data_IF_794201744021
#
_entry.id   IF_794201744021
#
_cell.length_a   1.000
_cell.length_b   1.000
_cell.length_c   1.000
_cell.angle_alpha   90.00
_cell.angle_beta   90.00
_cell.angle_gamma   90.00
#
_symmetry.space_group_name_H-M   'P 1'
#
loop_
_entity.id
_entity.type
_entity.pdbx_description
1 polymer ?
#
# COMPACT_ATOMS: atom_id res chain seq x y z
N UNK A 1 2.04 14.79 1.27
CA UNK A 1 2.99 13.84 1.47
C UNK A 1 3.21 12.14 1.18
N UNK A 2 3.83 11.38 0.99
CA UNK A 2 3.31 9.75 1.02
C UNK A 2 3.39 9.13 2.45
N UNK A 3 2.51 8.41 3.11
CA UNK A 3 1.80 8.07 3.88
C UNK A 3 2.74 6.45 4.05
N UNK A 4 4.30 6.27 4.66
CA UNK A 4 4.67 5.06 4.68
C UNK A 4 4.00 4.23 5.93
N UNK A 5 4.68 3.12 6.29
CA UNK A 5 4.16 2.10 7.28
C UNK A 5 4.46 2.60 8.75
N UNK A 6 5.81 3.76 8.74
CA UNK A 6 6.04 4.53 9.99
C UNK A 6 6.41 5.84 9.85
N UNK A 7 6.71 6.39 8.69
CA UNK A 7 7.24 8.05 8.17
C UNK A 7 6.46 8.39 7.49
N UNK A 8 6.40 9.80 7.29
CA UNK A 8 6.13 10.21 5.98
C UNK A 8 6.95 10.76 4.80
N UNK A 9 7.15 10.34 3.70
CA UNK A 9 7.67 10.45 2.78
C UNK A 9 7.26 11.60 1.80
N UNK A 10 8.98 12.19 1.76
CA UNK A 10 8.73 13.54 0.59
C UNK A 10 8.44 13.02 -1.03
N UNK A 11 7.67 13.45 -1.69
CA UNK A 11 7.52 12.75 -3.14
C UNK A 11 8.73 12.70 -3.61
N UNK A 12 9.88 13.55 -3.89
CA UNK A 12 11.14 13.83 -4.32
C UNK A 12 12.44 12.50 -3.93
N UNK A 13 11.61 12.32 -2.50
CA UNK A 13 12.68 11.05 -1.84
C UNK A 13 12.23 9.32 -2.13
N UNK A 14 11.49 9.51 -3.24
CA UNK A 14 11.43 8.13 -4.01
C UNK A 14 12.03 7.85 -5.14
N UNK A 15 12.57 7.02 -5.28
CA UNK A 15 13.04 5.87 -6.49
C UNK A 15 12.24 5.37 -7.39
N UNK A 16 12.39 4.09 -7.57
CA UNK A 16 11.46 2.72 -8.35
C UNK A 16 10.56 2.31 -7.29
N UNK A 17 9.41 2.45 -7.82
CA UNK A 17 8.06 1.87 -7.15
C UNK A 17 7.38 1.03 -7.46
N UNK A 18 7.23 -0.77 -6.57
CA UNK A 18 6.43 -1.07 -6.26
C UNK A 18 4.96 -1.52 -6.32
N UNK A 19 4.05 -0.71 -6.83
CA UNK A 19 3.01 -0.44 -6.64
C UNK A 19 1.74 -1.83 -5.71
N UNK A 20 1.74 -2.74 -6.21
CA UNK A 20 1.09 -4.19 -5.88
C UNK A 20 1.83 -5.07 -5.71
N UNK A 21 2.42 -5.37 -4.61
CA UNK A 21 3.62 -6.76 -4.18
C UNK A 21 2.60 -7.04 -2.52
N UNK A 22 3.23 -8.49 -2.48
CA UNK A 22 3.08 -8.80 -0.88
C UNK A 22 4.22 -8.93 -0.39
N UNK A 23 4.68 -8.60 0.90
CA UNK A 23 5.80 -8.58 1.54
C UNK A 23 5.59 -9.96 2.61
N UNK A 24 4.60 -9.67 3.37
CA UNK A 24 4.41 -10.44 4.40
C UNK A 24 3.04 -10.44 4.37
N UNK A 25 2.34 -12.41 4.32
CA UNK A 25 1.31 -13.02 4.52
C UNK A 25 1.11 -14.35 5.12
N UNK A 26 -0.06 -14.70 4.90
CA UNK A 26 -0.79 -16.35 5.28
C UNK A 26 -1.87 -16.65 4.69
N UNK A 27 -1.77 -16.44 3.52
CA UNK A 27 -2.22 -16.81 2.03
C UNK A 27 -2.99 -18.23 2.02
N UNK A 28 -1.66 -18.95 2.07
CA UNK A 28 -1.43 -20.59 2.08
C UNK A 28 -2.48 -21.26 3.43
N UNK A 29 -2.04 -20.52 4.73
CA UNK A 29 -3.61 -21.32 5.74
C UNK A 29 -4.41 -21.91 5.38
N UNK A 30 -5.06 -21.86 4.54
CA UNK A 30 -6.17 -22.33 4.51
C UNK A 30 -6.35 -23.75 3.35
N UNK A 31 -4.87 -23.78 3.01
CA UNK A 31 -4.41 -25.29 2.79
C UNK A 31 -3.55 -25.82 3.69
N UNK A 32 -2.99 -25.26 4.88
CA UNK A 32 -2.12 -25.46 5.42
C UNK A 32 -2.17 -27.33 6.21
N UNK A 33 -1.13 -28.04 6.08
CA UNK A 33 -1.28 -29.35 6.96
C UNK A 33 -0.26 -29.00 7.99
N UNK A 34 0.28 -29.70 9.05
CA UNK A 34 0.33 -30.06 9.54
C UNK A 34 2.23 -30.52 8.75
N UNK A 35 3.06 -29.57 8.82
CA UNK A 35 4.00 -30.28 7.84
C UNK A 35 5.20 -29.42 8.15
N UNK A 36 6.19 -29.82 7.04
CA UNK A 36 7.48 -29.19 7.08
C UNK A 36 7.26 -27.26 6.18
N UNK A 37 7.90 -26.68 6.07
CA UNK A 37 7.92 -25.33 5.67
C UNK A 37 8.74 -25.23 4.54
N UNK A 38 9.89 -25.64 4.65
CA UNK A 38 11.00 -25.93 3.27
C UNK A 38 9.94 -26.14 1.96
N UNK A 39 10.48 -25.67 1.04
CA UNK A 39 10.20 -25.60 0.06
C UNK A 39 11.49 -26.49 -0.79
N UNK A 40 11.80 -27.79 -1.39
CA UNK A 40 12.30 -28.10 -2.34
C UNK A 40 12.84 -27.89 -3.50
N UNK A 41 13.40 -28.41 -4.53
CA UNK A 41 13.92 -28.03 -5.36
C UNK A 41 13.03 -28.80 -6.41
N UNK A 42 12.77 -29.90 -6.23
CA UNK A 42 11.68 -30.60 -6.26
C UNK A 42 10.43 -30.49 -6.54
N UNK A 43 9.97 -30.14 -5.57
CA UNK A 43 8.68 -28.99 -5.52
C UNK A 43 8.53 -28.44 -6.63
N UNK A 44 9.40 -27.53 -7.20
CA UNK A 44 8.96 -26.39 -8.16
C UNK A 44 8.12 -26.74 -8.81
N UNK A 45 7.95 -27.98 -9.73
CA UNK A 45 7.43 -28.31 -10.60
C UNK A 45 5.70 -28.13 -10.17
N UNK A 46 5.39 -28.57 -9.05
CA UNK A 46 4.03 -28.42 -9.01
C UNK A 46 3.65 -27.33 -8.32
N UNK A 47 4.57 -26.49 -7.57
CA UNK A 47 3.83 -24.97 -7.43
C UNK A 47 3.73 -24.15 -8.73
N UNK A 48 4.67 -24.30 -9.73
CA UNK A 48 4.10 -23.95 -11.04
C UNK A 48 2.74 -24.03 -11.51
N UNK A 49 2.52 -25.28 -11.47
CA UNK A 49 1.07 -25.99 -11.98
C UNK A 49 -0.27 -25.40 -10.90
N UNK A 50 0.60 -25.66 -9.53
CA UNK A 50 -0.71 -25.90 -8.73
C UNK A 50 -0.12 -25.25 -7.35
N UNK A 51 -0.55 -23.63 -7.17
CA UNK A 51 0.69 -22.48 -6.22
C UNK A 51 -0.15 -23.37 -4.96
N UNK A 52 -1.37 -23.88 -4.34
CA UNK A 52 -1.57 -24.64 -3.30
C UNK A 52 -0.69 -25.84 -2.92
N UNK A 53 0.06 -26.66 -3.62
CA UNK A 53 0.60 -27.76 -3.79
C UNK A 53 0.92 -27.67 -2.56
N UNK A 54 1.53 -29.60 -1.68
CA UNK A 54 1.97 -29.30 -0.76
C UNK A 54 1.94 -28.51 0.53
N UNK A 55 0.77 -28.29 1.02
CA UNK A 55 -0.25 -27.73 1.90
C UNK A 55 0.02 -26.44 1.78
N UNK A 56 0.03 -25.60 0.77
CA UNK A 56 0.36 -24.29 0.64
C UNK A 56 1.20 -23.42 1.24
N UNK A 57 2.69 -24.21 1.01
CA UNK A 57 3.40 -23.32 1.79
C UNK A 57 4.43 -22.29 0.76
N UNK A 58 4.09 -22.56 -0.40
CA UNK A 58 4.22 -21.67 -1.23
C UNK A 58 3.98 -20.61 -0.90
N UNK A 59 2.57 -20.26 -0.38
CA UNK A 59 1.64 -18.89 -0.27
C UNK A 59 1.95 -18.87 1.00
N UNK A 60 3.09 -18.84 1.67
CA UNK A 60 3.14 -18.56 3.30
C UNK A 60 4.63 -17.75 3.37
N UNK A 61 4.28 -16.16 3.03
CA UNK A 61 5.71 -15.58 3.11
C UNK A 61 5.74 -14.94 4.29
N UNK A 62 5.55 -15.47 5.47
CA UNK A 62 5.71 -15.20 6.90
C UNK A 62 7.01 -14.78 7.43
N UNK A 63 8.12 -15.27 7.16
CA UNK A 63 9.36 -15.06 7.71
C UNK A 63 9.94 -14.07 6.90
N UNK A 64 10.48 -13.13 8.32
CA UNK A 64 10.99 -11.67 8.21
C UNK A 64 12.42 -11.71 7.17
N UNK A 65 13.09 -12.93 7.41
CA UNK A 65 14.60 -12.92 6.61
C UNK A 65 14.63 -13.34 5.69
N UNK A 66 13.70 -13.94 5.09
CA UNK A 66 13.45 -14.00 3.48
C UNK A 66 13.13 -13.25 2.68
N UNK A 67 11.90 -12.61 3.27
CA UNK A 67 11.64 -11.08 2.54
C UNK A 67 12.87 -10.51 2.59
N UNK A 68 13.23 -9.78 4.07
CA UNK A 68 14.38 -9.01 3.98
C UNK A 68 15.88 -9.12 3.26
N UNK A 69 15.80 -10.54 2.33
CA UNK A 69 17.15 -11.11 1.96
C UNK A 69 16.53 -10.70 0.21
N UNK A 70 15.47 -10.27 -0.57
CA UNK A 70 14.71 -10.28 -1.49
C UNK A 70 14.52 -8.99 -1.73
N UNK A 71 14.22 -7.84 -0.39
CA UNK A 71 13.91 -6.68 -0.73
C UNK A 71 15.12 -5.93 -0.12
N UNK A 72 16.22 -6.10 -0.03
CA UNK A 72 18.25 -5.85 0.45
C UNK A 72 18.09 -5.50 -1.25
N UNK A 73 17.76 -6.75 -2.15
CA UNK A 73 18.76 -6.45 -3.09
C UNK A 73 18.09 -5.50 -4.15
N UNK A 74 16.95 -4.83 -3.51
CA UNK A 74 15.69 -3.94 -4.37
C UNK A 74 16.50 -2.44 -3.43
N UNK A 75 16.73 -2.41 -2.71
CA UNK A 75 17.79 -1.50 -2.29
C UNK A 75 18.58 -0.89 -2.52
N UNK A 76 19.63 -2.02 -2.99
CA UNK A 76 21.03 -1.71 -3.55
C UNK A 76 20.64 -1.94 -5.17
N UNK A 77 19.28 -1.56 -5.45
CA UNK A 77 19.46 -1.85 -6.98
C UNK A 77 20.12 -0.29 -7.34
N UNK A 78 21.13 -0.49 -8.14
CA UNK A 78 21.56 1.22 -8.24
C UNK A 78 21.19 2.12 -9.35
N UNK A 79 20.03 1.77 -9.73
CA UNK A 79 19.12 2.81 -10.36
C UNK A 79 19.06 4.01 -10.20
N UNK A 80 18.93 4.46 -9.08
CA UNK A 80 18.87 5.81 -8.77
C UNK A 80 19.41 6.04 -7.28
N UNK A 81 19.60 7.29 -6.91
CA UNK A 81 20.24 7.32 -5.95
C UNK A 81 18.93 7.14 -4.51
N UNK A 82 17.81 7.76 -4.68
CA UNK A 82 16.61 7.61 -4.18
C UNK A 82 16.20 6.20 -3.57
N UNK A 83 15.28 6.18 -2.70
CA UNK A 83 14.64 4.99 -2.16
C UNK A 83 13.88 4.57 -2.59
N UNK A 84 13.78 2.70 -3.17
CA UNK A 84 12.86 2.37 -3.17
C UNK A 84 11.53 2.26 -2.79
N UNK A 85 10.43 2.08 -3.56
CA UNK A 85 8.68 2.12 -2.24
C UNK A 85 7.90 0.91 -2.79
N UNK A 86 7.47 0.48 -1.70
CA UNK A 86 6.77 -1.56 -2.09
C UNK A 86 5.58 -0.81 -1.72
N UNK A 87 4.60 -0.77 -2.20
CA UNK A 87 3.27 -1.36 -1.83
C UNK A 87 2.86 -2.64 -1.41
N UNK A 88 2.30 -2.93 0.70
CA UNK A 88 2.10 -4.07 0.48
C UNK A 88 0.71 -4.35 0.61
N UNK A 89 0.12 -4.82 -0.22
CA UNK A 89 -1.79 -5.22 -0.45
C UNK A 89 -2.18 -6.01 -0.20
N UNK A 90 -1.12 -6.50 1.16
CA UNK A 90 -1.45 -7.79 2.03
C UNK A 90 -3.55 -7.28 2.78
N UNK A 91 -4.08 -8.35 3.03
CA UNK A 91 -5.29 -8.29 3.77
C UNK A 91 -5.41 -9.05 5.06
N UNK A 92 -6.15 -8.56 6.04
CA UNK A 92 -6.27 -8.41 7.32
C UNK A 92 -6.68 -10.44 7.37
N UNK A 93 -7.71 -10.72 6.00
CA UNK A 93 -7.59 -11.96 6.35
C UNK A 93 -6.30 -12.77 5.48
N UNK A 94 -5.50 -12.23 4.93
CA UNK A 94 -3.69 -12.89 5.12
C UNK A 94 -2.93 -12.31 5.51
N UNK A 95 -3.11 -12.04 6.91
CA UNK A 95 -1.98 -11.58 7.80
C UNK A 95 -1.77 -10.27 7.73
N UNK A 96 -2.39 -9.10 7.21
CA UNK A 96 -1.98 -7.78 7.55
C UNK A 96 -2.03 -7.31 9.23
N UNK A 97 -3.03 -7.53 9.87
CA UNK A 97 -3.14 -7.45 11.13
C UNK A 97 -1.66 -8.11 12.08
N UNK A 98 -2.17 -9.22 11.97
CA UNK A 98 -1.18 -10.69 12.47
C UNK A 98 0.34 -10.15 12.51
N UNK A 99 0.47 -10.04 10.96
CA UNK A 99 2.02 -9.07 11.09
C UNK A 99 2.32 -8.18 10.84
N UNK A 100 2.01 -6.86 11.67
CA UNK A 100 2.17 -5.54 11.80
C UNK A 100 3.41 -5.36 12.40
N UNK A 101 3.86 -6.49 13.44
CA UNK A 101 5.42 -5.91 14.11
C UNK A 101 5.98 -6.61 13.41
N UNK A 102 6.16 -8.03 12.52
CA UNK A 102 7.10 -8.01 11.45
C UNK A 102 7.22 -7.35 10.04
N UNK A 103 6.08 -6.44 10.21
CA UNK A 103 6.56 -5.75 8.67
C UNK A 103 7.02 -4.26 9.54
N UNK A 104 6.99 -3.75 10.36
CA UNK A 104 7.61 -2.82 10.90
C UNK A 104 9.31 -2.92 11.54
N UNK A 105 9.64 -4.27 11.94
CA UNK A 105 10.49 -4.92 12.03
C UNK A 105 11.74 -4.95 10.49
N UNK A 106 10.76 -5.30 9.65
CA UNK A 106 11.44 -5.31 8.12
C UNK A 106 11.61 -3.83 8.09
N UNK A 107 10.66 -2.94 8.25
CA UNK A 107 11.13 -1.27 7.47
C UNK A 107 12.48 -0.89 8.14
N UNK A 108 12.26 -1.49 10.14
CA UNK A 108 13.38 -0.64 10.10
C UNK A 108 14.41 -1.63 9.76
N UNK A 109 15.04 -2.42 9.38
CA UNK A 109 15.96 -3.05 9.08
C UNK A 109 16.37 -2.99 7.45
N UNK A 110 15.36 -2.45 6.94
CA UNK A 110 15.31 -2.00 5.15
C UNK A 110 14.71 -0.11 5.40
N UNK A 111 16.76 0.26 6.02
CA UNK A 111 16.35 1.29 6.18
C UNK A 111 16.45 2.42 4.91
N UNK A 112 16.76 1.64 3.74
CA UNK A 112 17.19 2.79 2.27
C UNK A 112 15.67 1.99 1.81
N UNK A 113 14.30 1.73 2.01
CA UNK A 113 13.54 1.82 1.14
C UNK A 113 11.85 1.62 1.79
N UNK A 114 11.30 2.49 1.20
CA UNK A 114 10.06 2.90 2.14
C UNK A 114 8.91 1.82 1.76
N UNK A 115 8.42 1.10 2.97
CA UNK A 115 7.61 0.40 2.61
C UNK A 115 6.05 0.93 2.99
N UNK A 116 4.86 0.53 2.26
CA UNK A 116 3.82 1.11 2.52
C UNK A 116 2.77 -0.34 2.95
N UNK A 117 1.81 -0.18 3.31
CA UNK A 117 0.37 -0.92 3.92
C UNK A 117 -0.78 -0.59 3.61
N UNK A 118 -1.97 -1.12 2.59
CA UNK A 118 -3.24 -0.69 2.76
C UNK A 118 -4.32 -0.99 3.58
N UNK A 119 -5.43 -0.06 3.63
CA UNK A 119 -6.30 0.00 4.75
C UNK A 119 -7.39 -0.75 3.66
N UNK A 120 -8.09 -1.60 4.12
CA UNK A 120 -9.51 -2.33 3.19
C UNK A 120 -10.41 -2.16 4.00
N UNK A 121 -11.67 -2.84 3.98
CA UNK A 121 -12.89 -2.94 4.46
C UNK A 121 -13.84 -4.29 3.65
N UNK A 122 -13.52 -5.55 4.71
CA UNK A 122 -13.89 -6.48 4.44
C UNK A 122 -15.71 -6.77 4.57
N UNK A 123 -16.05 -6.76 3.43
CA UNK A 123 -18.09 -7.20 2.16
C UNK A 123 -18.64 -8.00 3.47
N UNK A 124 -17.93 -8.88 3.95
CA UNK A 124 -18.54 -9.90 5.20
C UNK A 124 -19.03 -9.30 6.35
N UNK A 125 -18.13 -8.23 6.80
CA UNK A 125 -18.61 -7.29 8.35
C UNK A 125 -19.37 -6.33 7.83
N UNK A 126 -19.97 -6.51 6.86
CA UNK A 126 -21.59 -6.11 6.80
C UNK A 126 -22.32 -6.69 7.02
N UNK A 127 -22.69 -7.01 8.59
CA UNK A 127 -23.75 -8.28 8.40
C UNK A 127 -24.72 -7.16 9.42
N UNK A 128 -25.57 -8.37 10.29
CA UNK A 128 -27.08 -7.71 10.77
C UNK A 128 -26.59 -6.74 11.75
N UNK A 129 -25.26 -7.03 12.47
CA UNK A 129 -24.83 -6.13 13.74
C UNK A 129 -24.15 -5.01 13.10
N UNK A 130 -23.56 -4.97 12.19
CA UNK A 130 -22.93 -3.45 11.57
C UNK A 130 -24.04 -3.03 11.29
N UNK A 131 -25.02 -3.21 10.26
CA UNK A 131 -26.27 -2.51 9.23
C UNK A 131 -27.81 -2.38 10.63
N UNK A 132 -27.26 -2.85 11.71
CA UNK A 132 -28.26 -2.94 12.67
C UNK A 132 -28.83 -1.43 13.17
N UNK A 133 -30.11 -0.47 12.62
CA UNK A 133 -30.82 0.24 12.87
C UNK A 133 -30.71 1.45 11.76
N UNK A 134 -29.33 1.04 11.15
CA UNK A 134 -28.71 2.04 10.12
C UNK A 134 -29.35 1.92 8.61
N UNK A 135 -29.73 2.64 7.81
CA UNK A 135 -29.85 2.89 6.44
C UNK A 135 -28.66 2.90 5.70
N UNK A 136 -28.86 2.15 4.58
CA UNK A 136 -27.91 2.04 3.47
C UNK A 136 -26.94 3.16 3.34
N UNK A 137 -27.17 4.54 3.90
CA UNK A 137 -26.71 5.59 3.32
C UNK A 137 -25.47 5.98 4.51
N UNK A 138 -26.06 5.21 5.72
CA UNK A 138 -25.32 5.78 7.27
C UNK A 138 -24.17 4.07 7.12
N UNK A 139 -24.94 3.10 6.28
CA UNK A 139 -24.13 1.76 6.82
C UNK A 139 -22.43 2.38 5.72
N UNK A 140 -22.82 3.01 4.76
CA UNK A 140 -21.86 3.42 3.87
C UNK A 140 -20.79 4.69 4.50
N UNK A 141 -21.05 5.40 5.33
CA UNK A 141 -21.07 6.46 6.09
C UNK A 141 -19.82 5.66 6.99
N UNK A 142 -20.55 4.40 7.66
CA UNK A 142 -19.91 3.92 8.50
C UNK A 142 -18.73 3.00 8.23
N UNK A 143 -18.59 2.40 6.76
CA UNK A 143 -17.63 1.99 6.26
C UNK A 143 -16.82 2.98 5.69
N UNK A 144 -16.82 4.01 5.20
CA UNK A 144 -16.22 5.15 5.29
C UNK A 144 -15.53 5.68 6.36
N UNK A 145 -15.92 5.98 7.33
CA UNK A 145 -15.24 6.32 8.84
C UNK A 145 -14.28 5.08 9.50
N UNK A 146 -14.82 4.14 9.57
CA UNK A 146 -13.67 2.86 9.97
C UNK A 146 -12.37 2.99 8.52
N UNK A 147 -12.34 3.40 7.08
CA UNK A 147 -11.55 3.17 6.62
C UNK A 147 -10.84 4.66 6.73
N UNK A 148 -11.15 5.70 6.82
CA UNK A 148 -10.86 7.32 7.70
C UNK A 148 -10.20 6.65 8.58
N UNK A 149 -10.66 5.97 9.69
CA UNK A 149 -9.77 6.20 10.57
C UNK A 149 -8.93 5.01 10.87
N UNK A 150 -8.85 4.01 9.92
CA UNK A 150 -6.98 2.97 9.72
C UNK A 150 -6.15 3.98 8.82
N UNK A 151 -6.87 5.21 8.17
CA UNK A 151 -5.77 5.62 7.03
C UNK A 151 -5.08 6.44 8.32
N UNK A 152 -6.00 7.28 8.97
CA UNK A 152 -5.54 8.77 9.96
C UNK A 152 -4.69 7.98 11.47
N UNK A 153 -5.61 7.20 11.86
CA UNK A 153 -5.10 6.76 13.55
C UNK A 153 -4.09 5.18 13.10
N UNK A 154 -3.66 4.45 11.71
CA UNK A 154 -3.03 3.32 11.43
C UNK A 154 -4.43 2.14 12.21
N UNK A 155 -2.92 0.51 11.84
CA UNK A 155 -4.09 -0.14 12.05
C UNK A 155 -2.92 -0.88 13.54
N UNK A 156 -3.90 -1.30 14.42
CA UNK A 156 -3.26 -1.73 15.42
C UNK A 156 -2.88 -3.55 15.51
N UNK A 157 -1.40 -3.74 15.79
CA UNK A 157 -1.38 -5.23 15.80
C UNK A 157 -0.14 -5.56 17.05
N UNK A 158 -0.75 -6.34 17.70
CA UNK A 158 0.28 -6.55 18.71
C UNK A 158 1.08 -5.09 19.61
N UNK A 159 0.24 -4.91 19.90
CA UNK A 159 0.97 -3.98 20.98
C UNK A 159 1.69 -2.40 20.01
N UNK A 160 1.74 -3.20 18.64
CA UNK A 160 2.20 -1.47 17.47
C UNK A 160 1.16 -1.02 16.35
N UNK A 161 1.32 -0.22 16.05
CA UNK A 161 0.55 0.48 15.50
C UNK A 161 1.18 0.93 13.46
N UNK A 162 1.12 0.33 12.57
CA UNK A 162 1.20 1.05 11.35
C UNK A 162 0.34 1.63 10.15
N UNK A 163 1.14 2.48 9.68
CA UNK A 163 0.19 3.66 8.77
C UNK A 163 0.14 2.89 7.36
N UNK A 164 -1.22 3.13 7.21
CA UNK A 164 -1.46 2.62 5.28
C UNK A 164 -1.60 4.16 4.77
N UNK A 165 -0.86 3.73 3.48
CA UNK A 165 -0.68 4.73 2.48
C UNK A 165 -1.56 4.92 1.49
N UNK A 166 -2.57 4.03 1.46
CA UNK A 166 -3.44 3.62 0.09
C UNK A 166 -4.49 2.65 0.67
N UNK A 167 -5.95 2.59 -0.34
CA UNK A 167 -6.38 1.26 -0.13
C UNK A 167 -6.91 0.53 -0.57
N UNK A 168 -6.90 -0.49 -0.45
CA UNK A 168 -6.95 -1.96 -1.10
C UNK A 168 -8.18 -2.52 -1.15
N UNK A 169 -9.01 -2.67 -2.28
CA UNK A 169 -10.14 -3.53 -2.44
C UNK A 169 -10.45 -4.62 -2.97
N UNK A 170 -10.11 -6.10 -2.76
CA UNK A 170 -10.26 -7.44 -3.32
C UNK A 170 -11.97 -7.85 -3.54
N UNK A 171 -12.18 -7.67 -4.54
CA UNK A 171 -13.73 -8.31 -5.24
C UNK A 171 -13.55 -9.23 -5.93
N UNK A 172 -14.70 -9.63 -5.34
CA UNK A 172 -14.67 -11.32 -5.60
C UNK A 172 -16.33 -11.16 -6.61
N UNK A 173 -16.15 -10.93 -8.06
CA UNK A 173 -17.65 -10.84 -8.68
C UNK A 173 -18.14 -12.23 -9.02
N UNK A 174 -19.37 -12.10 -8.59
CA UNK A 174 -20.40 -12.99 -8.54
C UNK A 174 -21.48 -13.18 -9.86
N UNK A 175 -21.75 -13.93 -10.70
CA UNK A 175 -22.43 -13.97 -11.98
C UNK A 175 -23.76 -13.18 -12.36
N UNK A 176 -24.05 -12.44 -13.08
CA UNK A 176 -24.27 -11.47 -13.71
C UNK A 176 -24.53 -10.10 -13.41
N UNK A 177 -23.16 -9.79 -12.82
CA UNK A 177 -22.66 -8.28 -12.99
C UNK A 177 -23.20 -7.02 -12.78
N UNK A 178 -24.08 -7.46 -11.67
CA UNK A 178 -24.99 -6.62 -10.71
C UNK A 178 -24.32 -6.40 -9.27
N UNK A 179 -24.66 -5.11 -8.79
CA UNK A 179 -23.72 -4.68 -7.39
C UNK A 179 -24.99 -5.85 -6.69
N UNK A 180 -24.86 -6.35 -5.57
CA UNK A 180 -25.22 -6.61 -4.41
C UNK A 180 -25.92 -5.57 -3.32
N UNK A 181 -26.50 -5.61 -2.94
CA UNK A 181 -26.66 -4.57 -1.82
C UNK A 181 -26.06 -4.20 -0.67
N UNK A 182 -25.14 -5.23 -0.52
CA UNK A 182 -23.59 -5.16 0.46
C UNK A 182 -22.98 -4.17 -0.45
N UNK A 183 -22.84 -5.01 -1.60
CA UNK A 183 -21.49 -4.13 -2.86
C UNK A 183 -21.87 -2.58 -3.05
N UNK A 184 -23.21 -2.17 -3.09
CA UNK A 184 -23.46 -0.63 -3.38
C UNK A 184 -23.37 -0.01 -1.87
N UNK A 185 -23.14 -0.70 -0.63
CA UNK A 185 -22.99 -0.15 0.58
C UNK A 185 -21.66 0.04 0.73
N UNK A 186 -20.55 -0.91 0.00
CA UNK A 186 -19.27 -0.59 -0.14
C UNK A 186 -18.91 0.27 -0.77
N UNK A 187 -19.41 0.34 -2.13
CA UNK A 187 -18.96 0.86 -3.04
C UNK A 187 -19.21 2.40 -2.65
N UNK A 188 -20.44 3.10 -2.01
CA UNK A 188 -20.06 4.16 -1.75
C UNK A 188 -19.30 4.52 -0.66
N UNK A 189 -19.29 3.69 0.16
CA UNK A 189 -18.53 4.04 1.79
C UNK A 189 -16.91 3.86 1.08
N UNK A 190 -16.53 2.97 0.11
CA UNK A 190 -14.88 3.59 -0.66
C UNK A 190 -15.29 4.52 -1.39
N UNK A 191 -16.30 4.93 -2.03
CA UNK A 191 -15.62 6.46 -2.56
C UNK A 191 -15.47 6.93 -1.61
N UNK A 192 -16.71 7.53 -0.90
CA UNK A 192 -16.88 8.75 0.44
C UNK A 192 -15.73 8.49 1.07
N UNK A 193 -15.02 7.63 1.35
CA UNK A 193 -13.16 7.70 2.43
C UNK A 193 -12.42 8.00 1.25
N UNK A 194 -12.62 7.41 -0.43
CA UNK A 194 -11.88 7.99 -0.91
C UNK A 194 -11.71 10.14 -1.53
N UNK A 195 -12.82 10.43 -1.16
CA UNK A 195 -13.45 11.56 -1.84
C UNK A 195 -12.32 12.42 -0.60
N UNK A 196 -12.94 12.29 0.66
CA UNK A 196 -12.57 12.87 1.75
C UNK A 196 -10.78 13.35 2.10
N UNK A 197 -10.27 12.06 1.63
CA UNK A 197 -9.10 11.64 2.60
C UNK A 197 -8.10 11.72 1.22
N UNK A 198 -8.72 11.75 -0.12
CA UNK A 198 -7.37 11.74 -1.35
C UNK A 198 -6.90 10.63 -1.74
N UNK A 199 -6.71 9.55 -0.37
CA UNK A 199 -6.23 8.63 -0.75
C UNK A 199 -6.46 7.55 -1.80
N UNK A 200 -5.11 7.19 -2.55
CA UNK A 200 -5.96 6.16 -3.65
C UNK A 200 -6.30 4.52 -3.20
N UNK A 201 -7.07 4.15 -4.11
CA UNK A 201 -8.16 3.51 -4.12
C UNK A 201 -7.30 2.33 -5.00
N UNK A 202 -7.43 1.25 -4.66
CA UNK A 202 -6.81 0.12 -5.66
C UNK A 202 -7.63 -1.28 -5.68
N UNK A 203 -8.16 -1.20 -7.05
CA UNK A 203 -9.18 -2.46 -7.12
C UNK A 203 -9.42 -3.70 -7.81
N UNK A 204 -8.61 -4.99 -6.65
CA UNK A 204 -8.63 -6.22 -7.41
C UNK A 204 -9.57 -6.85 -7.65
N UNK A 205 -9.70 -7.76 -8.77
CA UNK A 205 -11.20 -8.43 -9.34
C UNK A 205 -10.86 -9.69 -9.52
N UNK A 206 -11.93 -10.39 -9.13
CA UNK A 206 -11.49 -11.59 -9.47
C UNK A 206 -12.90 -12.55 -9.38
N UNK A 207 -12.66 -13.42 -10.17
CA UNK A 207 -14.24 -14.37 -10.79
C UNK A 207 -14.38 -15.84 -10.67
N UNK A 208 -15.54 -16.18 -10.02
CA UNK A 208 -15.66 -17.61 -9.80
C UNK A 208 -15.54 -18.44 -11.54
N UNK A 209 -14.48 -19.55 -11.67
CA UNK A 209 -13.97 -20.06 -12.33
C UNK A 209 -15.35 -20.64 -13.84
N UNK A 210 -16.79 -20.76 -13.43
CA UNK A 210 -17.50 -20.43 -14.34
C UNK A 210 -18.21 -19.75 -14.91
N UNK A 211 -17.53 -18.40 -14.88
CA UNK A 211 -17.93 -16.84 -15.72
C UNK A 211 -16.82 -16.49 -16.58
N UNK A 212 -17.52 -16.16 -17.46
CA UNK A 212 -17.04 -15.41 -18.74
C UNK A 212 -15.85 -13.94 -18.59
N UNK A 213 -15.13 -14.12 -19.36
CA UNK A 213 -14.66 -12.60 -19.54
C UNK A 213 -15.49 -11.55 -19.72
N UNK A 214 -16.22 -11.59 -20.66
CA UNK A 214 -17.33 -10.65 -20.67
C UNK A 214 -17.67 -9.67 -19.44
N UNK A 215 -18.59 -10.95 -18.87
CA UNK A 215 -19.18 -10.68 -17.65
C UNK A 215 -17.96 -9.82 -16.70
N UNK A 216 -17.02 -10.53 -16.53
CA UNK A 216 -15.87 -9.46 -15.89
C UNK A 216 -15.83 -8.19 -15.54
N UNK A 217 -15.48 -8.03 -17.05
CA UNK A 217 -15.32 -6.42 -17.99
C UNK A 217 -16.91 -5.39 -17.13
N UNK A 218 -17.84 -6.18 -17.52
CA UNK A 218 -19.18 -5.79 -17.42
C UNK A 218 -19.07 -5.33 -15.59
N UNK A 219 -18.75 -6.36 -14.93
CA UNK A 219 -18.78 -6.30 -13.50
C UNK A 219 -17.53 -4.87 -13.01
N UNK A 220 -16.41 -4.87 -13.52
CA UNK A 220 -15.60 -4.10 -13.54
C UNK A 220 -16.02 -2.50 -13.75
N UNK A 221 -16.82 -2.06 -15.17
CA UNK A 221 -17.85 -1.11 -15.21
C UNK A 221 -19.05 -0.44 -14.67
N UNK A 222 -19.61 -1.52 -13.86
CA UNK A 222 -20.11 -1.25 -13.05
C UNK A 222 -19.38 -0.78 -11.80
N UNK A 223 -18.65 -1.63 -11.15
CA UNK A 223 -17.55 -0.90 -10.17
C UNK A 223 -17.07 0.66 -10.18
N UNK A 224 -16.60 0.90 -11.93
CA UNK A 224 -15.58 1.75 -11.81
C UNK A 224 -16.91 3.03 -11.75
N UNK A 225 -17.76 2.93 -12.30
CA UNK A 225 -18.75 3.90 -12.67
C UNK A 225 -19.56 4.17 -11.74
N UNK A 226 -20.22 3.43 -10.33
CA UNK A 226 -20.62 3.01 -9.50
C UNK A 226 -19.42 4.27 -8.24
N UNK A 227 -18.71 4.26 -8.20
CA UNK A 227 -17.29 4.83 -7.78
C UNK A 227 -17.72 6.33 -7.97
N UNK A 228 -17.36 6.07 -9.71
CA UNK A 228 -17.59 7.91 -9.77
C UNK A 228 -18.60 9.01 -9.69
N UNK A 229 -19.63 7.93 -9.98
CA UNK A 229 -20.86 8.83 -9.68
C UNK A 229 -21.19 8.86 -8.04
N UNK A 230 -20.50 7.95 -7.06
CA UNK A 230 -20.17 8.26 -5.80
C UNK A 230 -19.41 9.50 -5.32
N UNK A 231 -18.63 10.11 -6.35
CA UNK A 231 -17.75 11.22 -5.74
C UNK A 231 -16.38 10.54 -5.83
N UNK A 232 -16.24 9.70 -6.28
CA UNK A 232 -14.48 9.17 -6.30
C UNK A 232 -13.69 10.06 -7.43
N UNK A 233 -12.23 10.22 -7.01
CA UNK A 233 -11.61 10.98 -7.97
C UNK A 233 -10.86 9.64 -8.77
N UNK A 234 -11.76 9.85 -10.56
CA UNK A 234 -10.96 8.71 -10.82
C UNK A 234 -9.08 8.52 -11.31
N UNK A 235 -8.63 9.80 -10.70
CA UNK A 235 -7.18 9.65 -11.25
C UNK A 235 -6.51 8.99 -9.95
N UNK A 236 -7.41 8.56 -8.92
CA UNK A 236 -7.09 7.76 -7.29
C UNK A 236 -7.39 6.72 -7.59
N UNK A 237 -7.99 5.80 -8.91
CA UNK A 237 -8.44 4.84 -8.65
C UNK A 237 -7.47 4.08 -9.62
N UNK A 238 -7.32 3.01 -8.93
CA UNK A 238 -6.63 1.67 -9.93
C UNK A 238 -6.93 0.23 -10.17
N UNK A 239 -6.92 -0.32 -10.75
CA UNK A 239 -7.58 -1.41 -11.41
C UNK A 239 -6.26 -2.09 -11.15
N UNK A 240 -6.46 -3.32 -10.76
CA UNK A 240 -5.07 -4.03 -10.43
C UNK A 240 -5.48 -5.23 -11.71
N UNK A 241 -3.97 -5.86 -11.76
CA UNK A 241 -3.91 -7.11 -12.59
C UNK A 241 -4.70 -6.81 -13.87
N UNK A 242 -4.39 -6.18 -14.64
CA UNK A 242 -4.53 -5.61 -16.55
C UNK A 242 -3.67 -6.21 -17.37
N UNK A 243 -2.93 -6.93 -16.98
CA UNK A 243 -2.67 -8.64 -17.71
C UNK A 243 -3.70 -9.32 -17.77
N UNK A 244 -4.51 -9.74 -17.15
CA UNK A 244 -5.48 -10.76 -17.33
C UNK A 244 -6.98 -10.04 -18.72
N UNK A 245 -6.59 -8.70 -18.91
CA UNK A 245 -7.32 -8.38 -19.85
C UNK A 245 -7.17 -8.02 -21.33
N UNK A 246 -5.36 -8.24 -21.25
CA UNK A 246 -5.04 -7.66 -22.06
C UNK A 246 -4.78 -9.30 -23.00
N UNK A 247 -6.34 -9.46 -24.27
CA UNK A 247 -6.56 -11.00 -24.84
C UNK A 247 -6.06 -10.56 -26.46
N UNK A 248 -5.42 -10.96 -27.20
CA UNK A 248 -5.15 -10.68 -28.36
C UNK A 248 -3.96 -10.49 -28.99
N UNK A 249 -3.77 -9.97 -30.69
CA UNK A 249 -2.90 -9.47 -31.27
C UNK A 249 -2.82 -7.57 -30.93
N UNK A 250 -1.50 -7.09 -30.91
CA UNK A 250 -1.54 -5.40 -30.83
C UNK A 250 -2.50 -4.96 -32.32
N UNK A 251 -2.88 -5.27 -32.90
CA UNK A 251 -3.56 -4.81 -34.10
C UNK A 251 -5.05 -5.28 -33.58
N UNK A 252 -5.50 -5.80 -32.85
CA UNK A 252 -7.21 -6.60 -32.66
C UNK A 252 -7.64 -5.77 -31.43
N UNK A 253 -8.98 -5.65 -31.30
CA UNK A 253 -9.71 -5.02 -30.38
C UNK A 253 -9.32 -5.48 -29.05
N UNK A 254 -8.44 -6.37 -28.46
CA UNK A 254 -7.64 -6.72 -27.57
C UNK A 254 -8.07 -5.79 -26.10
N UNK A 255 -7.64 -4.70 -26.56
CA UNK A 255 -7.06 -3.85 -25.77
C UNK A 255 -8.33 -2.48 -25.72
N UNK A 256 -9.67 -2.84 -26.43
CA UNK A 256 -10.69 -1.56 -25.87
C UNK A 256 -11.23 -1.70 -24.39
N UNK A 257 -11.51 -2.49 -23.72
CA UNK A 257 -11.89 -2.73 -22.81
C UNK A 257 -10.73 -1.44 -21.52
N UNK A 258 -9.36 -1.70 -21.61
CA UNK A 258 -8.50 -0.70 -20.96
C UNK A 258 -8.50 0.29 -21.23
N UNK A 259 -8.49 0.79 -22.47
CA UNK A 259 -8.84 1.76 -23.38
C UNK A 259 -10.20 2.70 -22.85
N UNK A 260 -10.80 2.24 -22.47
CA UNK A 260 -12.46 3.16 -21.99
C UNK A 260 -11.83 3.20 -20.66
N UNK A 261 -11.51 2.12 -19.70
CA UNK A 261 -10.56 2.18 -18.42
C UNK A 261 -10.08 3.90 -18.33
N UNK A 262 -9.13 3.46 -19.07
CA UNK A 262 -7.97 5.06 -19.34
C UNK A 262 -8.79 6.18 -19.57
N UNK A 263 -9.93 6.35 -20.45
CA UNK A 263 -10.50 7.12 -21.02
C UNK A 263 -11.56 7.89 -19.74
N UNK A 264 -11.92 6.53 -18.59
CA UNK A 264 -12.37 7.41 -17.77
C UNK A 264 -11.57 8.22 -16.81
N UNK A 265 -10.16 8.30 -16.80
CA UNK A 265 -9.57 9.01 -16.19
C UNK A 265 -8.77 7.85 -15.25
N UNK A 266 -9.10 6.47 -15.00
CA UNK A 266 -8.68 5.65 -13.92
C UNK A 266 -7.28 4.84 -14.46
N UNK A 267 -6.15 4.72 -13.65
CA UNK A 267 -5.06 4.14 -13.28
C UNK A 267 -5.38 2.13 -13.89
N UNK A 268 -4.51 1.89 -14.71
CA UNK A 268 -4.43 0.66 -14.39
C UNK A 268 -2.89 -0.01 -14.76
N UNK A 269 -3.08 -1.14 -13.97
CA UNK A 269 -1.60 -1.69 -12.96
C UNK A 269 -1.81 -3.60 -13.31
N UNK A 270 -0.53 -3.37 -13.91
CA UNK A 270 0.00 -4.72 -14.94
C UNK A 270 0.76 -5.40 -13.54
N UNK A 271 0.90 -6.51 -13.87
CA UNK A 271 1.54 -7.32 -12.51
C UNK A 271 2.25 -8.57 -13.06
N UNK A 272 1.95 -9.30 -14.47
CA UNK A 272 2.27 -9.96 -14.84
C UNK A 272 2.94 -9.37 -16.34
N UNK A 273 4.19 -9.28 -16.18
CA UNK A 273 5.39 -8.32 -16.81
C UNK A 273 5.13 -8.79 -18.30
N UNK A 274 4.26 -9.06 -18.78
CA UNK A 274 3.49 -9.21 -20.29
C UNK A 274 2.39 -8.29 -20.96
N UNK A 275 3.50 -6.86 -21.38
CA UNK A 275 2.94 -5.49 -21.85
C UNK A 275 3.53 -5.42 -23.35
N UNK A 276 2.80 -5.29 -24.28
CA UNK A 276 2.73 -4.96 -25.70
C UNK A 276 2.17 -3.60 -25.63
N UNK A 277 1.37 -3.09 -24.49
CA UNK A 277 0.16 -1.66 -24.75
C UNK A 277 0.20 -0.24 -24.37
N UNK A 278 2.05 -0.52 -23.96
CA UNK A 278 2.48 0.83 -23.49
C UNK A 278 3.03 1.61 -24.60
N UNK A 279 3.03 0.91 -25.13
CA UNK A 279 3.13 2.15 -27.01
C UNK A 279 2.67 3.40 -27.17
N UNK A 280 0.89 3.93 -26.52
CA UNK A 280 0.82 5.33 -26.57
C UNK A 280 0.95 5.81 -26.10
N UNK A 281 1.35 6.84 -26.18
CA UNK A 281 2.19 7.91 -25.37
C UNK A 281 1.05 8.73 -24.58
N UNK A 282 -0.18 8.34 -25.05
CA UNK A 282 -1.68 9.61 -24.00
C UNK A 282 -1.73 8.88 -23.47
N UNK A 283 -1.75 7.85 -22.93
CA UNK A 283 -1.90 6.86 -21.54
C UNK A 283 -0.67 6.76 -20.51
N UNK A 284 0.42 6.37 -20.96
CA UNK A 284 1.58 6.27 -19.84
C UNK A 284 1.35 6.65 -18.63
N UNK A 285 0.78 7.64 -18.90
CA UNK A 285 0.71 8.59 -17.08
C UNK A 285 -0.44 7.72 -16.10
N UNK A 286 -1.34 6.69 -16.69
CA UNK A 286 -2.12 5.75 -15.95
C UNK A 286 -1.90 4.89 -15.88
N UNK A 287 -0.57 4.40 -16.56
CA UNK A 287 -0.06 2.57 -16.51
C UNK A 287 1.14 2.75 -15.16
N UNK A 288 0.67 1.91 -14.43
CA UNK A 288 1.32 0.96 -13.42
C UNK A 288 2.48 -0.15 -13.86
N UNK A 289 2.93 -0.55 -13.00
CA UNK A 289 3.69 -1.98 -12.91
C UNK A 289 4.00 -2.19 -11.82
N UNK A 290 3.74 -3.80 -11.50
CA UNK A 290 4.54 -3.83 -10.19
C UNK A 290 5.40 -5.41 -10.55
N UNK A 291 5.60 -6.34 -9.62
CA UNK A 291 6.24 -7.54 -9.73
C UNK A 291 4.99 -8.81 -9.19
N UNK A 292 4.14 -8.23 -8.59
CA UNK A 292 3.42 -9.18 -7.86
C UNK A 292 3.67 -10.40 -6.82
N UNK A 293 4.88 -9.96 -6.31
CA UNK A 293 5.51 -11.28 -5.54
C UNK A 293 4.51 -11.51 -3.97
N UNK A 294 4.16 -13.09 -4.33
CA UNK A 294 2.63 -13.46 -3.90
C UNK A 294 3.24 -15.39 -3.52
N UNK A 295 4.25 -15.20 -3.89
CA UNK A 295 4.68 -16.84 -3.81
C UNK A 295 6.20 -16.87 -3.72
N UNK A 296 6.52 -17.71 -2.71
CA UNK A 296 7.59 -18.17 -2.54
C UNK A 296 8.47 -18.38 -3.49
N UNK A 297 8.39 -18.98 -4.21
CA UNK A 297 8.71 -19.43 -5.36
C UNK A 297 9.39 -18.66 -6.99
N UNK A 298 8.69 -17.15 -6.07
CA UNK A 298 8.81 -15.89 -7.34
C UNK A 298 10.52 -15.29 -6.45
N UNK A 299 10.87 -15.58 -5.34
CA UNK A 299 11.67 -15.00 -4.61
C UNK A 299 13.32 -16.13 -5.22
N UNK A 300 13.94 -14.88 -5.97
CA UNK A 300 15.27 -15.47 -6.34
C UNK A 300 15.72 -16.62 -5.60
N UNK A 301 16.09 -17.33 -4.72
CA UNK A 301 16.57 -18.40 -3.94
C UNK A 301 16.08 -19.68 -4.80
N UNK A 302 14.67 -19.51 -5.09
CA UNK A 302 14.09 -20.74 -5.80
C UNK A 302 13.82 -20.62 -6.73
N UNK A 303 14.66 -19.78 -7.63
CA UNK A 303 14.67 -19.63 -8.94
C UNK A 303 13.80 -18.50 -9.41
N UNK A 304 13.06 -17.99 -8.73
CA UNK A 304 12.49 -16.49 -9.45
C UNK A 304 12.79 -15.17 -9.66
N UNK A 305 12.39 -14.56 -10.15
CA UNK A 305 12.72 -13.07 -10.27
C UNK A 305 13.12 -12.43 -9.46
N UNK A 306 12.59 -12.35 -8.16
CA UNK A 306 12.14 -11.55 -7.12
C UNK A 306 11.55 -9.91 -7.24
N UNK A 307 11.66 -9.00 -6.86
CA UNK A 307 11.12 -7.30 -6.39
C UNK A 307 12.14 -6.53 -7.61
N UNK A 308 13.23 -7.75 -8.06
CA UNK A 308 13.97 -6.82 -8.71
C UNK A 308 14.07 -6.75 -10.36
N UNK A 309 12.98 -7.89 -10.69
CA UNK A 309 12.77 -8.47 -12.33
C UNK A 309 12.40 -6.99 -13.01
N UNK A 310 11.40 -6.40 -12.27
CA UNK A 310 10.76 -5.56 -12.92
C UNK A 310 11.77 -4.55 -13.54
N UNK A 311 12.79 -4.55 -13.24
CA UNK A 311 14.27 -3.36 -13.30
C UNK A 311 15.03 -3.62 -13.80
N UNK A 312 15.31 -5.12 -13.68
CA UNK A 312 16.66 -5.91 -14.14
C UNK A 312 16.11 -6.57 -15.88
N UNK A 313 15.07 -6.86 -15.84
CA UNK A 313 15.09 -7.69 -16.73
C UNK A 313 13.78 -7.18 -17.71
N UNK A 314 12.43 -6.82 -17.18
CA UNK A 314 11.53 -6.29 -18.05
C UNK A 314 11.99 -4.84 -18.43
N UNK A 315 12.93 -4.05 -18.21
CA UNK A 315 12.84 -2.75 -18.77
C UNK A 315 13.16 -2.78 -19.97
N UNK A 316 14.35 -4.13 -19.90
CA UNK A 316 15.15 -3.81 -21.76
C UNK A 316 14.27 -4.67 -22.47
N UNK A 317 12.92 -5.27 -22.63
CA UNK A 317 12.02 -5.50 -22.79
C UNK A 317 10.95 -4.33 -23.73
N UNK A 318 10.83 -3.52 -22.55
CA UNK A 318 9.88 -2.26 -23.23
C UNK A 318 11.05 -0.91 -23.82
N UNK A 319 12.02 -1.10 -23.55
CA UNK A 319 13.09 -0.03 -23.93
C UNK A 319 13.07 -0.77 -26.44
N UNK A 320 13.20 -1.93 -25.71
CA UNK A 320 13.11 -2.42 -27.63
C UNK A 320 12.18 -2.29 -28.19
N UNK A 321 10.87 -2.09 -27.34
CA UNK A 321 9.74 -2.04 -27.94
C UNK A 321 9.45 -0.57 -28.56
N UNK A 322 9.85 0.17 -28.22
CA UNK A 322 9.95 1.91 -28.33
C UNK A 322 9.71 2.21 -27.28
N UNK A 323 9.55 2.17 -26.08
CA UNK A 323 9.53 2.85 -24.75
C UNK A 323 10.47 3.95 -24.65
N UNK A 324 10.39 5.06 -24.53
CA UNK A 324 11.19 5.69 -24.24
C UNK A 324 11.56 5.89 -22.62
N UNK A 325 13.22 6.26 -22.35
CA UNK A 325 13.82 5.73 -20.82
C UNK A 325 13.13 6.70 -19.83
N UNK A 326 12.34 8.04 -20.39
CA UNK A 326 11.71 9.30 -19.25
C UNK A 326 10.18 8.42 -19.45
N UNK A 327 9.29 7.83 -20.28
CA UNK A 327 8.02 7.29 -20.34
C UNK A 327 8.28 6.06 -19.24
N UNK A 328 9.37 5.31 -19.47
CA UNK A 328 10.10 4.14 -18.16
C UNK A 328 9.58 4.95 -16.55
N UNK A 329 10.63 6.21 -16.95
CA UNK A 329 10.48 6.50 -15.19
C UNK A 329 9.13 7.23 -14.83
N UNK A 330 8.26 7.47 -16.02
CA UNK A 330 7.20 7.97 -15.41
C UNK A 330 5.83 6.92 -14.93
N UNK A 331 6.24 5.41 -15.92
CA UNK A 331 5.92 4.49 -15.64
C UNK A 331 6.13 3.79 -13.63
N UNK A 332 7.20 3.85 -13.79
CA UNK A 332 7.93 3.36 -12.59
C UNK A 332 7.94 4.13 -11.33
N UNK A 333 7.82 5.05 -11.52
CA UNK A 333 8.54 6.25 -10.18
C UNK A 333 6.67 7.03 -10.44
N UNK A 334 6.58 8.18 -11.57
CA UNK A 334 5.80 9.33 -11.17
C UNK A 334 4.63 9.33 -11.25
N UNK A 335 4.26 8.38 -11.56
CA UNK A 335 2.68 7.78 -11.66
C UNK A 335 2.12 7.02 -10.13
N UNK A 336 3.10 6.34 -9.71
CA UNK A 336 2.96 6.14 -8.50
C UNK A 336 3.16 7.06 -7.14
N UNK A 337 4.40 7.90 -7.52
CA UNK A 337 4.35 8.96 -6.59
C UNK A 337 2.89 10.01 -6.45
N UNK A 338 2.71 10.34 -7.50
CA UNK A 338 1.64 11.27 -7.64
C UNK A 338 0.35 10.74 -7.48
N UNK A 339 0.08 9.43 -7.03
CA UNK A 339 -0.83 8.54 -7.11
C UNK A 339 -0.88 8.63 -5.44
N UNK A 340 0.10 8.15 -5.04
CA UNK A 340 0.40 7.82 -3.15
C UNK A 340 0.38 9.21 -2.41
N UNK A 341 1.05 10.60 -3.34
CA UNK A 341 1.18 11.89 -2.48
C UNK A 341 -0.57 12.52 -2.34
N UNK A 342 -0.86 12.08 -1.21
CA UNK A 342 -2.35 12.35 -0.89
C UNK A 342 -2.03 13.16 0.59
N UNK A 343 -1.26 12.58 1.39
CA UNK A 343 -1.49 12.96 3.04
C UNK A 343 -0.83 14.37 3.66
N UNK A 344 -1.87 14.86 3.91
CA UNK A 344 -1.73 16.21 4.95
C UNK A 344 -1.32 15.83 6.31
N UNK A 345 -0.52 16.16 6.78
CA UNK A 345 -0.65 15.86 8.23
C UNK A 345 -1.20 16.98 8.89
N UNK A 346 -2.85 16.69 10.23
CA UNK A 346 -3.34 17.79 10.70
C UNK A 346 -2.22 18.91 10.72
N UNK A 347 -2.69 20.10 11.17
CA UNK A 347 -1.89 20.70 11.94
C UNK A 347 -1.62 21.00 13.63
N UNK A 348 -0.74 20.64 13.77
CA UNK A 348 -0.18 20.05 15.16
C UNK A 348 -1.05 21.11 15.79
N UNK A 349 -1.37 20.41 16.98
CA UNK A 349 -2.71 20.78 18.50
C UNK A 349 -1.83 22.10 18.79
N UNK A 350 -2.82 23.12 19.16
CA UNK A 350 -1.83 24.55 19.66
C UNK A 350 -1.74 24.01 20.65
N UNK A 351 -0.33 24.60 21.41
CA UNK A 351 0.40 24.25 22.44
C UNK A 351 -0.53 24.94 23.67
N UNK A 352 -1.03 24.19 24.25
CA UNK A 352 -1.70 24.68 25.21
C UNK A 352 -1.44 25.95 26.11
N UNK A 353 -2.05 27.48 26.15
CA UNK A 353 -1.68 28.50 26.92
C UNK A 353 -0.52 28.06 28.14
N UNK A 354 -0.75 26.99 28.93
CA UNK A 354 -0.19 27.15 29.51
C UNK A 354 1.08 26.36 29.79
N UNK A 355 1.61 25.69 28.86
CA UNK A 355 2.48 24.44 28.71
C UNK A 355 4.14 26.06 28.35
N UNK A 356 5.44 25.45 29.40
CA UNK A 356 6.29 25.70 29.43
C UNK A 356 7.39 25.12 28.27
N UNK A 357 8.04 25.98 27.71
CA UNK A 357 9.13 24.99 26.74
C UNK A 357 10.46 25.08 27.53
N UNK A 358 10.82 23.94 27.90
CA UNK A 358 12.51 23.70 28.34
C UNK A 358 13.28 24.51 27.87
N UNK A 359 14.39 25.06 28.26
CA UNK A 359 15.61 26.02 27.98
C UNK A 359 16.49 24.81 27.54
N UNK A 360 16.50 23.37 27.44
CA UNK A 360 17.76 22.78 27.68
C UNK A 360 17.60 21.70 26.72
N UNK A 361 16.19 21.17 27.05
CA UNK A 361 15.74 19.87 26.06
C UNK A 361 14.88 20.58 24.85
N UNK A 362 13.98 21.53 24.75
CA UNK A 362 13.20 22.09 24.19
C UNK A 362 11.77 21.58 23.81
N UNK A 363 11.33 20.84 24.63
CA UNK A 363 10.16 19.95 24.76
C UNK A 363 9.77 20.81 25.82
N UNK A 364 8.25 21.01 25.00
CA UNK A 364 6.82 21.48 25.80
C UNK A 364 6.85 20.63 26.94
N UNK A 365 6.27 20.96 28.25
CA UNK A 365 5.67 20.18 29.48
C UNK A 365 4.81 21.32 29.76
N UNK A 366 3.79 20.86 30.98
CA UNK A 366 2.58 21.14 31.79
C UNK A 366 3.48 21.67 32.72
N UNK A 367 3.30 22.75 32.85
CA UNK A 367 3.77 23.05 34.17
C UNK A 367 3.17 22.74 35.85
N UNK A 368 3.51 21.60 36.07
CA UNK A 368 2.85 21.28 37.20
C UNK A 368 3.57 21.58 38.51
N UNK A 369 3.19 22.22 39.87
CA UNK A 369 3.75 22.93 41.26
C UNK A 369 4.79 22.03 41.20
N UNK A 370 5.96 22.37 41.11
CA UNK A 370 6.78 21.58 42.60
C UNK A 370 7.74 20.35 41.44
N UNK A 371 6.94 19.99 40.23
CA UNK A 371 7.67 18.95 39.04
C UNK A 371 9.00 19.67 38.36
N UNK A 372 8.52 21.13 38.16
CA UNK A 372 9.67 22.01 37.22
C UNK A 372 10.57 22.65 37.93
N UNK A 373 11.64 23.16 37.50
CA UNK A 373 12.15 24.38 38.16
C UNK A 373 12.59 25.61 37.43
N UNK A 374 12.43 26.50 37.93
CA UNK A 374 13.05 28.09 36.97
C UNK A 374 14.11 28.57 37.79
N UNK A 375 15.00 28.93 36.92
CA UNK A 375 16.23 29.18 37.76
C UNK A 375 17.18 30.52 36.44
N UNK A 376 17.01 31.83 36.83
CA UNK A 376 17.19 33.12 36.63
C UNK A 376 16.19 33.05 35.08
N UNK A 377 16.94 32.86 33.67
CA UNK A 377 15.63 33.64 32.59
C UNK A 377 15.23 31.78 32.03
N UNK A 378 15.70 30.79 32.82
CA UNK A 378 16.08 29.14 32.34
C UNK A 378 14.70 28.89 33.14
N UNK A 379 13.95 27.82 32.15
CA UNK A 379 13.12 26.60 32.93
C UNK A 379 13.04 25.46 32.29
N UNK A 380 12.87 24.38 33.46
CA UNK A 380 13.52 23.30 32.88
C UNK A 380 12.33 22.09 33.28
N UNK A 381 12.15 21.69 32.66
CA UNK A 381 10.90 20.44 32.80
C UNK A 381 10.96 19.43 33.81
N UNK A 382 12.21 19.50 34.57
CA UNK A 382 12.69 18.68 35.84
C UNK A 382 14.10 18.44 36.13
N UNK A 383 13.88 17.89 37.25
CA UNK A 383 15.81 17.67 37.70
C UNK A 383 16.95 17.29 36.55
N UNK A 384 16.43 16.68 35.72
CA UNK A 384 17.25 15.96 34.73
C UNK A 384 17.79 17.23 33.75
N UNK A 385 17.38 18.10 33.44
CA UNK A 385 17.49 18.95 32.62
C UNK A 385 18.23 20.20 32.93
N UNK A 386 17.78 20.38 34.59
CA UNK A 386 18.16 21.45 35.69
C UNK A 386 19.84 21.00 36.12
N UNK A 387 20.09 19.68 36.01
CA UNK A 387 21.24 19.00 36.36
C UNK A 387 22.36 19.05 35.10
N UNK A 388 21.66 18.48 34.22
CA UNK A 388 22.34 19.24 33.12
C UNK A 388 23.25 20.33 32.74
N UNK A 389 22.38 21.37 33.09
CA UNK A 389 22.41 23.07 33.17
C UNK A 389 23.66 23.03 34.14
N UNK A 390 23.67 22.95 35.45
CA UNK A 390 24.49 22.97 36.49
C UNK A 390 25.55 22.46 35.98
N UNK A 391 25.79 21.59 35.71
CA UNK A 391 27.18 20.75 35.01
C UNK A 391 28.26 21.74 34.29
N UNK A 392 27.22 22.62 33.60
CA UNK A 392 27.93 23.17 32.50
C UNK A 392 27.94 25.24 33.21
N UNK A 393 27.53 25.04 34.64
CA UNK A 393 27.16 26.34 35.29
C UNK A 393 26.77 27.31 34.77
N UNK A 394 25.83 26.93 34.31
CA UNK A 394 24.64 27.75 33.95
C UNK A 394 24.87 28.80 32.66
N UNK A 395 26.02 28.12 31.57
CA UNK A 395 26.12 29.27 30.88
C UNK A 395 25.42 29.51 29.62
N UNK A 396 25.14 30.64 29.11
CA UNK A 396 24.23 31.35 28.06
C UNK A 396 24.31 30.35 26.94
N UNK A 397 22.70 29.52 26.86
CA UNK A 397 22.88 28.81 26.13
C UNK A 397 22.95 29.55 24.18
N UNK A 398 23.45 28.81 23.82
CA UNK A 398 23.57 29.79 21.61
C UNK A 398 22.09 29.84 21.88
N UNK A 399 21.95 31.31 20.99
CA UNK A 399 20.91 31.86 20.46
C UNK A 399 20.59 31.50 19.24
N UNK A 400 18.76 30.70 19.80
CA UNK A 400 18.08 30.15 19.05
C UNK A 400 18.71 30.82 17.73
N UNK A 401 18.70 30.05 16.89
CA UNK A 401 19.03 30.10 14.95
C UNK A 401 17.49 30.18 14.15
#
# INVERSE_FOLDING_TARGET
MIRSVRELVAPEDVGVALPHDHVLHNIGAVAATNGDLEIRMEDLMDFRRAPFAHGGRNLLLQKEDEAFRELERLQQHKLHKLKPLVVDVTLPTEGRDALVKERLRLAERLKDLHLLTVATFEVEKLNEKFCIGLSPQEQSERVAKTLEAELVFGIEGAGVVAFPGAMYQQIHVKSGGLLTAKEEILVQGLALAQARTHAPLYLSFSIDEAAGSAELEQAIRTWIRNLLDAGAESKKLVVCHADRWCRGDVQGAGYAFLLELLGLGVSVLFDLVGLLAVSDSRYVSQILLSTNVYQRIQYRRYGGGGYTYLFEKFKHRLLRQGVAEIQWDEIVRANVVNLLAWYVPPEAPPIPKNYLQCSICENYFEPIEGEYFTKFTFTYCGTKCLRRHSRQKFAPLPAKK
#
